data_IF_569779026805
#
_entry.id   IF_569779026805
#
_cell.length_a   1.000
_cell.length_b   1.000
_cell.length_c   1.000
_cell.angle_alpha   90.00
_cell.angle_beta   90.00
_cell.angle_gamma   90.00
#
_symmetry.space_group_name_H-M   'P 1'
#
loop_
_entity.id
_entity.type
_entity.pdbx_description
1 polymer ?
#
# COMPACT_ATOMS: atom_id res chain seq x y z
N UNK A 1 -5.80 6.88 18.71
CA UNK A 1 -5.83 7.77 17.88
C UNK A 1 -4.76 7.16 16.19
N UNK A 2 -5.43 7.07 15.61
CA UNK A 2 -4.52 6.71 13.99
C UNK A 2 -3.61 8.13 14.03
N UNK A 3 -2.41 6.79 13.53
CA UNK A 3 -0.95 7.47 13.57
C UNK A 3 -1.25 8.16 11.85
N UNK A 4 -0.03 9.63 11.71
CA UNK A 4 -0.61 10.26 10.27
C UNK A 4 0.16 9.23 9.30
N UNK A 5 0.67 8.06 8.96
CA UNK A 5 0.59 7.43 8.31
C UNK A 5 -0.84 6.22 7.59
N UNK A 6 -1.66 5.97 8.49
CA UNK A 6 -2.80 5.31 8.74
C UNK A 6 -3.69 6.41 8.06
N UNK A 7 -3.69 7.51 8.51
CA UNK A 7 -4.66 9.11 7.85
C UNK A 7 -4.26 8.79 6.34
N UNK A 8 -3.23 8.87 5.58
CA UNK A 8 -2.69 9.32 4.67
C UNK A 8 -3.04 7.61 4.07
N UNK A 9 -2.66 6.59 4.39
CA UNK A 9 -3.28 5.54 3.78
C UNK A 9 -4.80 5.37 3.31
N UNK A 10 -5.52 5.55 4.30
CA UNK A 10 -7.20 5.81 4.12
C UNK A 10 -7.46 6.97 3.71
N UNK A 11 -6.81 8.10 3.20
CA UNK A 11 -6.79 9.33 2.26
C UNK A 11 -6.46 8.54 0.53
N UNK A 12 -5.56 7.76 1.23
CA UNK A 12 -5.03 7.54 -0.49
C UNK A 12 -6.02 6.30 -1.13
N UNK A 13 -6.95 6.08 0.07
CA UNK A 13 -8.00 5.06 -0.88
C UNK A 13 -8.06 3.38 0.08
N UNK A 14 -7.02 3.11 1.22
CA UNK A 14 -6.63 1.71 2.04
C UNK A 14 -8.11 2.27 2.46
N UNK A 15 -8.50 0.71 2.94
CA UNK A 15 -9.56 0.74 3.80
C UNK A 15 -9.26 0.87 5.00
N UNK A 16 -10.05 0.74 6.28
CA UNK A 16 -10.14 1.14 7.68
C UNK A 16 -11.19 0.27 8.27
N UNK A 17 -10.64 0.23 9.36
CA UNK A 17 -11.86 -0.50 10.33
C UNK A 17 -12.02 0.27 11.74
N UNK A 18 -13.78 -0.12 11.97
CA UNK A 18 -13.81 0.73 12.60
C UNK A 18 -13.96 -0.19 14.33
N UNK A 19 -14.71 0.68 15.66
CA UNK A 19 -14.44 0.11 16.74
C UNK A 19 -15.49 -1.14 16.91
N UNK A 20 -16.38 -1.24 15.89
CA UNK A 20 -17.17 -2.13 15.72
C UNK A 20 -16.46 -3.36 14.68
N UNK A 21 -14.83 -3.35 14.51
CA UNK A 21 -15.01 -4.13 13.68
C UNK A 21 -15.44 -4.27 12.00
N UNK A 22 -16.00 -3.40 11.90
CA UNK A 22 -16.34 -3.07 10.18
C UNK A 22 -15.61 -2.42 9.35
N UNK A 23 -15.38 -3.21 8.31
CA UNK A 23 -14.52 -2.07 7.09
C UNK A 23 -15.12 -1.07 6.41
N UNK A 24 -14.38 -0.28 6.37
CA UNK A 24 -14.62 1.32 6.25
C UNK A 24 -13.70 1.54 5.00
N UNK A 25 -14.32 2.52 3.99
CA UNK A 25 -13.82 2.94 2.86
C UNK A 25 -14.02 4.69 2.88
N UNK A 26 -12.71 5.10 2.80
CA UNK A 26 -13.17 6.48 2.22
C UNK A 26 -14.03 6.74 1.13
N UNK A 27 -15.14 7.57 0.77
CA UNK A 27 -15.51 7.64 -0.38
C UNK A 27 -15.48 9.17 -1.12
N UNK A 28 -15.59 10.31 -0.02
CA UNK A 28 -15.27 11.65 -0.67
C UNK A 28 -15.37 11.95 0.26
N UNK A 29 -14.54 13.36 0.37
CA UNK A 29 -14.03 14.34 1.74
C UNK A 29 -14.66 15.63 1.35
N UNK A 30 -15.67 16.00 2.42
CA UNK A 30 -16.24 17.30 1.85
C UNK A 30 -15.24 18.69 2.01
N UNK A 31 -14.44 19.57 1.65
CA UNK A 31 -14.01 20.73 1.90
C UNK A 31 -14.81 21.34 1.99
N UNK A 32 -16.23 21.68 1.98
CA UNK A 32 -17.11 22.81 2.58
C UNK A 32 -17.34 22.81 3.96
N UNK A 33 -16.82 23.74 5.27
CA UNK A 33 -17.73 23.47 6.61
C UNK A 33 -19.22 22.84 6.73
N UNK A 34 -19.42 21.63 7.43
CA UNK A 34 -18.46 21.08 8.41
C UNK A 34 -17.96 20.28 7.65
N UNK A 35 -16.58 20.32 7.83
CA UNK A 35 -15.82 19.25 7.20
C UNK A 35 -16.28 17.85 7.53
N UNK A 36 -16.28 17.25 6.30
CA UNK A 36 -16.67 15.80 6.82
C UNK A 36 -15.69 14.51 5.86
N UNK A 37 -16.06 13.62 6.36
CA UNK A 37 -15.19 12.75 5.34
C UNK A 37 -16.48 11.24 4.86
N UNK A 38 -16.88 11.04 3.84
CA UNK A 38 -18.29 10.09 3.76
C UNK A 38 -17.64 8.86 3.81
N UNK A 39 -17.50 7.67 4.16
CA UNK A 39 -17.07 6.50 4.22
C UNK A 39 -18.18 5.84 3.93
N UNK A 40 -17.91 4.75 3.33
CA UNK A 40 -18.87 3.05 2.88
C UNK A 40 -18.23 1.87 4.18
N UNK A 41 -19.23 1.51 4.71
CA UNK A 41 -19.04 0.53 6.09
C UNK A 41 -20.12 -0.26 5.57
N UNK A 42 -19.06 -1.48 5.52
CA UNK A 42 -19.65 -2.98 5.40
C UNK A 42 -20.81 -3.16 6.75
N UNK A 43 -21.79 -3.23 6.78
CA UNK A 43 -22.71 -3.77 7.66
C UNK A 43 -23.79 -5.13 6.82
N UNK A 44 -23.81 -6.44 7.40
CA UNK A 44 -24.53 -7.59 7.20
C UNK A 44 -24.12 -7.62 5.70
N UNK A 45 -22.62 -7.74 5.12
CA UNK A 45 -23.06 -8.05 3.44
C UNK A 45 -23.97 -6.79 2.68
N UNK A 46 -23.73 -5.44 3.14
CA UNK A 46 -24.46 -4.27 2.17
C UNK A 46 -23.59 -3.11 2.71
N UNK A 47 -23.33 -2.42 1.78
CA UNK A 47 -22.85 -0.95 1.93
C UNK A 47 -23.46 0.09 2.59
N UNK A 48 -23.51 0.97 3.86
CA UNK A 48 -24.12 1.69 4.27
C UNK A 48 -22.92 3.10 4.21
N UNK A 49 -23.74 4.71 4.16
CA UNK A 49 -23.14 5.42 3.89
C UNK A 49 -23.02 6.14 5.31
N UNK A 50 -21.75 6.59 6.08
CA UNK A 50 -21.63 7.15 7.39
C UNK A 50 -20.73 8.47 6.93
N UNK A 51 -21.52 9.79 7.58
CA UNK A 51 -20.55 10.87 7.53
C UNK A 51 -19.88 10.65 8.64
N UNK A 52 -18.27 10.90 8.51
CA UNK A 52 -17.60 11.14 9.72
C UNK A 52 -16.86 12.54 9.48
N UNK A 53 -16.16 13.43 10.73
CA UNK A 53 -15.50 14.52 11.16
C UNK A 53 -13.98 14.16 10.26
N UNK A 54 -13.26 15.25 10.26
CA UNK A 54 -12.08 15.53 8.76
C UNK A 54 -10.95 14.40 9.73
N UNK A 55 -11.33 14.00 11.23
CA UNK A 55 -10.13 13.25 12.08
C UNK A 55 -11.01 11.70 12.29
N UNK A 56 -11.89 11.22 11.40
CA UNK A 56 -12.19 10.05 11.07
C UNK A 56 -13.55 9.62 12.49
N UNK A 57 -13.93 10.70 13.36
CA UNK A 57 -14.70 10.27 14.48
C UNK A 57 -16.24 10.81 14.15
N UNK A 58 -17.14 10.32 14.29
CA UNK A 58 -18.43 10.50 14.51
C UNK A 58 -18.85 11.73 15.28
N UNK A 59 -18.75 11.25 16.61
CA UNK A 59 -18.65 12.81 17.43
C UNK A 59 -17.65 13.62 18.19
N UNK A 60 -17.39 14.49 18.61
CA UNK A 60 -16.94 15.60 19.23
C UNK A 60 -16.64 14.86 20.93
N UNK A 61 -15.93 14.68 21.05
CA UNK A 61 -15.79 14.01 22.85
C UNK A 61 -16.10 13.07 23.09
N UNK A 62 -16.55 12.30 22.29
CA UNK A 62 -17.53 10.55 22.22
C UNK A 62 -16.94 9.54 21.40
N UNK A 63 -15.92 8.96 22.19
CA UNK A 63 -15.44 7.43 21.72
C UNK A 63 -16.98 6.63 21.03
N UNK A 64 -17.05 6.74 19.34
CA UNK A 64 -18.36 5.95 18.42
C UNK A 64 -17.77 4.54 18.52
N UNK A 65 -18.93 3.71 18.39
CA UNK A 65 -18.34 2.62 18.05
C UNK A 65 -18.22 2.57 16.19
N UNK A 66 -18.43 3.63 15.63
CA UNK A 66 -18.55 3.89 14.12
C UNK A 66 -16.91 4.81 13.88
N UNK A 67 -16.03 5.17 14.78
CA UNK A 67 -14.66 5.49 14.46
C UNK A 67 -14.45 4.66 14.13
N UNK A 68 -13.03 5.50 12.99
CA UNK A 68 -12.06 4.45 12.42
C UNK A 68 -11.03 4.59 13.21
N UNK A 69 -10.26 3.17 14.04
CA UNK A 69 -9.05 2.97 14.62
C UNK A 69 -8.14 2.39 14.56
N UNK A 70 -8.07 2.26 12.70
CA UNK A 70 -6.95 1.23 12.32
C UNK A 70 -7.16 1.37 10.32
N UNK A 71 -6.17 0.53 10.06
CA UNK A 71 -6.30 0.29 8.60
C UNK A 71 -6.72 -1.09 8.44
N UNK A 72 -7.99 -1.47 7.44
CA UNK A 72 -8.41 -2.84 7.22
C UNK A 72 -7.24 -4.19 7.39
N UNK A 73 -7.25 -5.12 8.00
CA UNK A 73 -6.00 -5.88 7.76
C UNK A 73 -7.31 -6.93 7.57
N UNK A 74 -7.45 -7.38 6.37
CA UNK A 74 -8.14 -8.58 5.87
C UNK A 74 -8.23 -10.07 6.92
N UNK A 75 -9.36 -10.20 7.46
CA UNK A 75 -10.04 -11.21 8.50
C UNK A 75 -8.97 -12.81 8.51
N UNK A 76 -8.64 -13.04 9.18
CA UNK A 76 -8.37 -14.34 9.00
C UNK A 76 -8.84 -15.51 7.95
N UNK A 77 -8.44 -16.18 7.31
CA UNK A 77 -9.35 -17.09 6.38
C UNK A 77 -8.71 -18.21 6.33
N UNK A 78 -9.41 -19.34 6.73
CA UNK A 78 -8.15 -20.53 6.51
C UNK A 78 -8.58 -21.37 5.44
N UNK A 79 -9.35 -20.86 4.62
CA UNK A 79 -9.39 -21.78 2.98
C UNK A 79 -8.55 -20.95 2.13
N UNK A 80 -8.36 -19.33 2.07
CA UNK A 80 -7.19 -18.58 1.75
C UNK A 80 -5.85 -19.08 1.98
N UNK A 81 -5.70 -19.45 3.70
CA UNK A 81 -3.90 -19.62 4.08
C UNK A 81 -3.90 -21.26 3.47
N UNK A 82 -5.16 -21.69 3.70
CA UNK A 82 -4.63 -23.32 2.96
C UNK A 82 -4.31 -23.30 1.62
N UNK A 83 -4.72 -22.25 0.73
CA UNK A 83 -4.51 -22.24 -0.58
C UNK A 83 -2.97 -21.83 -0.95
N UNK A 84 -2.36 -21.35 0.30
CA UNK A 84 -1.23 -20.61 0.09
C UNK A 84 -1.07 -18.82 -0.02
N UNK A 85 -2.11 -18.53 0.39
CA UNK A 85 -2.04 -17.41 0.37
C UNK A 85 -1.50 -16.75 2.01
N UNK A 86 -0.46 -15.49 1.53
CA UNK A 86 0.32 -15.34 2.41
C UNK A 86 -0.64 -14.29 3.72
N UNK A 87 0.06 -14.40 4.81
CA UNK A 87 -0.38 -14.55 6.17
C UNK A 87 0.13 -13.26 6.86
N UNK A 88 -0.55 -12.41 7.82
CA UNK A 88 0.55 -11.28 8.66
C UNK A 88 0.01 -11.69 10.05
N UNK A 89 1.64 -11.66 10.57
CA UNK A 89 1.05 -11.91 12.70
C UNK A 89 1.04 -10.16 12.68
N UNK A 90 0.13 -10.60 13.58
CA UNK A 90 -0.93 -8.62 13.88
C UNK A 90 0.66 -8.32 14.83
N UNK A 91 0.97 -8.92 16.20
CA UNK A 91 1.67 -8.91 17.20
C UNK A 91 3.22 -8.46 16.50
N UNK A 92 3.31 -9.15 15.78
CA UNK A 92 5.33 -9.09 14.87
C UNK A 92 5.28 -8.10 13.71
N UNK A 93 3.99 -7.73 12.73
CA UNK A 93 3.53 -7.43 11.83
C UNK A 93 4.35 -7.73 10.27
N UNK A 94 4.91 -9.18 10.26
CA UNK A 94 5.98 -9.82 9.87
C UNK A 94 4.60 -11.33 9.03
N UNK A 95 5.66 -10.95 8.05
CA UNK A 95 4.97 -12.03 6.41
C UNK A 95 5.12 -13.32 6.82
N UNK A 96 3.85 -13.94 6.69
CA UNK A 96 4.26 -15.83 7.30
C UNK A 96 3.41 -16.80 6.21
N UNK A 97 3.32 -17.98 6.49
CA UNK A 97 2.51 -18.70 5.60
C UNK A 97 2.04 -20.08 6.49
N UNK A 98 1.12 -20.29 6.02
CA UNK A 98 0.27 -21.75 6.76
C UNK A 98 0.81 -22.25 5.29
N UNK A 99 1.77 -23.59 6.26
CA UNK A 99 2.11 -24.61 5.68
C UNK A 99 1.01 -26.17 5.36
N UNK A 100 0.91 -26.11 6.10
CA UNK A 100 -0.16 -27.32 6.05
C UNK A 100 -0.98 -27.64 7.56
N UNK A 101 -2.09 -28.42 7.40
CA UNK A 101 -2.85 -29.32 9.01
C UNK A 101 -2.27 -30.26 9.07
N UNK A 102 -1.71 -30.41 10.56
CA UNK A 102 -1.74 -32.03 10.86
C UNK A 102 -2.61 -32.91 10.85
N UNK A 103 -2.25 -34.09 10.41
CA UNK A 103 -3.07 -34.94 9.85
C UNK A 103 -2.81 -36.25 11.24
N UNK A 104 -2.15 -35.66 12.24
CA UNK A 104 -1.87 -36.79 13.43
C UNK A 104 -2.50 -36.62 14.78
N UNK A 105 -2.75 -34.98 14.67
CA UNK A 105 -3.51 -34.62 15.90
C UNK A 105 -4.80 -34.72 16.01
N UNK A 106 -5.45 -35.15 17.52
CA UNK A 106 -6.89 -34.98 17.30
C UNK A 106 -7.73 -33.87 17.50
N UNK A 107 -6.75 -32.96 17.25
CA UNK A 107 -7.14 -31.61 17.13
C UNK A 107 -6.63 -30.63 15.85
N UNK A 108 -7.58 -29.79 15.09
CA UNK A 108 -7.03 -29.20 14.21
C UNK A 108 -5.87 -28.43 14.42
N UNK A 109 -4.60 -28.58 14.45
CA UNK A 109 -3.14 -28.02 14.27
C UNK A 109 -2.42 -27.78 13.25
N UNK A 110 -1.83 -26.56 13.19
CA UNK A 110 -1.58 -25.70 11.60
C UNK A 110 -0.03 -25.35 11.85
N UNK A 111 0.55 -25.43 10.98
CA UNK A 111 1.80 -25.46 10.43
C UNK A 111 2.38 -23.63 10.16
N UNK A 112 2.25 -22.83 10.98
CA UNK A 112 3.28 -21.17 9.74
C UNK A 112 4.22 -21.32 10.42
N UNK A 113 4.47 -20.73 9.10
CA UNK A 113 6.60 -20.35 8.68
C UNK A 113 6.25 -18.78 9.45
N UNK A 114 7.14 -18.61 9.96
CA UNK A 114 7.64 -17.19 10.53
C UNK A 114 9.38 -17.49 10.46
N UNK A 115 9.61 -15.97 9.80
CA UNK A 115 11.17 -15.91 10.10
C UNK A 115 12.15 -16.81 10.01
N UNK A 116 12.12 -17.84 9.44
CA UNK A 116 12.83 -19.02 9.34
C UNK A 116 12.22 -20.06 10.88
N UNK A 117 11.30 -20.33 11.79
CA UNK A 117 10.79 -21.19 12.57
C UNK A 117 9.54 -21.55 11.97
N UNK A 118 8.82 -22.40 12.49
CA UNK A 118 8.22 -22.80 12.42
C UNK A 118 7.51 -23.23 13.87
N UNK A 119 5.96 -22.77 13.60
CA UNK A 119 5.28 -22.40 14.90
C UNK A 119 3.47 -23.19 14.61
N UNK A 120 3.35 -24.28 15.68
CA UNK A 120 1.91 -24.42 15.57
C UNK A 120 0.89 -23.87 16.09
N UNK A 121 -0.18 -24.00 15.85
CA UNK A 121 -1.55 -23.13 16.02
C UNK A 121 -2.64 -24.03 15.76
N UNK A 122 -3.39 -23.52 16.74
CA UNK A 122 -5.50 -23.99 16.61
C UNK A 122 -5.59 -23.08 15.75
N UNK A 123 -7.09 -23.44 15.22
CA UNK A 123 -7.87 -22.64 14.08
C UNK A 123 -8.14 -21.00 14.97
N UNK A 124 -8.64 -21.35 16.51
CA UNK A 124 -8.98 -19.98 17.02
C UNK A 124 -8.10 -19.06 17.22
N UNK A 125 -6.58 -19.85 17.32
CA UNK A 125 -5.00 -18.90 17.29
C UNK A 125 -5.07 -18.38 16.40
N UNK A 126 -4.78 -19.02 15.28
CA UNK A 126 -5.20 -18.28 13.59
C UNK A 126 -6.11 -17.54 13.46
N UNK A 127 -6.88 -16.88 14.14
CA UNK A 127 -7.71 -16.47 13.95
C UNK A 127 -7.31 -15.06 14.69
N UNK A 128 -6.91 -15.07 15.73
CA UNK A 128 -6.79 -14.62 16.99
C UNK A 128 -5.21 -13.67 16.57
N UNK A 129 -4.49 -14.46 16.05
CA UNK A 129 -2.89 -13.63 15.82
C UNK A 129 -2.36 -13.63 14.35
N UNK A 130 -3.22 -13.72 13.37
CA UNK A 130 -2.75 -13.42 11.83
C UNK A 130 -4.12 -12.58 11.19
N UNK A 131 -4.03 -11.97 10.61
CA UNK A 131 -4.56 -11.44 9.35
C UNK A 131 -4.33 -12.21 7.36
N UNK A 132 -5.35 -12.31 6.91
CA UNK A 132 -4.59 -12.40 5.13
C UNK A 132 -3.61 -11.02 4.66
N UNK A 133 -2.63 -11.15 3.97
CA UNK A 133 -1.35 -10.24 3.57
C UNK A 133 -2.99 -9.67 2.44
N UNK A 134 -3.03 -8.42 2.14
CA UNK A 134 -3.49 -7.99 0.71
C UNK A 134 -2.18 -7.65 0.31
N UNK A 135 -2.38 -7.64 -0.83
CA UNK A 135 -1.20 -6.76 -1.70
C UNK A 135 -1.70 -5.39 -1.86
N UNK A 136 -0.65 -4.50 -1.68
CA UNK A 136 -1.46 -3.54 -1.59
C UNK A 136 -1.37 -2.82 -3.14
N UNK A 137 -2.77 -2.07 -3.00
CA UNK A 137 -3.27 -1.76 -4.66
C UNK A 137 -1.92 -1.23 -5.00
N UNK A 138 -1.46 -1.54 -6.19
CA UNK A 138 -1.04 -0.31 -7.29
C UNK A 138 -1.64 0.71 -7.00
N UNK A 139 -0.68 1.71 -6.26
CA UNK A 139 -0.81 2.89 -6.19
C UNK A 139 -0.48 3.27 -7.15
N UNK A 140 -1.82 4.01 -8.12
CA UNK A 140 -1.50 4.70 -9.57
C UNK A 140 -0.95 5.93 -8.56
N UNK A 141 0.60 5.85 -8.73
CA UNK A 141 1.31 6.70 -8.46
C UNK A 141 0.57 7.68 -9.88
N UNK A 142 0.70 9.18 -9.41
CA UNK A 142 0.16 9.98 -10.38
C UNK A 142 1.71 10.32 -10.71
N UNK A 143 1.81 9.66 -11.26
CA UNK A 143 2.87 10.58 -12.75
C UNK A 143 1.71 11.09 -13.51
N UNK A 144 2.22 12.42 -12.69
CA UNK A 144 1.94 13.70 -13.71
C UNK A 144 3.36 13.45 -14.75
N UNK A 145 3.23 12.65 -16.13
CA UNK A 145 3.49 13.04 -16.98
C UNK A 145 4.55 13.72 -16.78
N UNK A 146 5.77 13.63 -16.59
CA UNK A 146 7.37 14.66 -17.07
C UNK A 146 6.76 15.11 -18.22
N UNK A 147 6.62 16.49 -17.93
CA UNK A 147 6.14 17.64 -19.05
C UNK A 147 7.41 16.79 -20.20
N UNK A 148 6.78 16.32 -21.47
CA UNK A 148 7.40 15.60 -22.30
C UNK A 148 8.66 16.62 -22.60
N UNK A 149 9.98 16.12 -22.90
CA UNK A 149 10.93 17.19 -22.77
C UNK A 149 11.38 17.97 -23.61
N UNK A 150 10.77 19.36 -23.25
CA UNK A 150 11.08 20.64 -24.35
C UNK A 150 12.14 20.13 -25.05
N UNK A 151 12.17 20.15 -26.18
CA UNK A 151 13.37 19.94 -27.39
C UNK A 151 14.58 20.79 -26.67
N UNK A 152 15.48 20.25 -26.11
CA UNK A 152 16.31 20.25 -25.73
C UNK A 152 17.24 21.42 -26.59
N UNK A 153 17.49 22.62 -26.73
CA UNK A 153 17.83 24.27 -27.75
C UNK A 153 18.98 23.69 -26.93
N UNK A 154 19.99 23.14 -27.53
CA UNK A 154 21.17 23.22 -27.26
C UNK A 154 21.48 24.49 -28.00
N UNK A 155 21.68 25.45 -27.38
CA UNK A 155 22.03 26.64 -28.02
C UNK A 155 23.52 26.58 -28.67
N UNK A 156 23.97 27.14 -29.72
CA UNK A 156 25.36 26.92 -30.01
C UNK A 156 26.97 26.94 -29.17
N UNK A 157 26.73 27.59 -28.44
CA UNK A 157 27.54 28.72 -27.16
C UNK A 157 27.40 26.99 -26.39
N UNK A 158 26.59 26.24 -26.65
CA UNK A 158 26.84 25.06 -25.16
C UNK A 158 27.65 24.31 -26.16
N UNK A 159 27.09 23.90 -27.40
CA UNK A 159 28.06 22.70 -28.50
C UNK A 159 29.54 23.27 -28.24
N UNK A 160 29.81 24.60 -28.05
CA UNK A 160 31.26 24.48 -28.35
C UNK A 160 32.63 24.18 -27.28
N UNK A 161 31.58 24.50 -25.81
CA UNK A 161 32.13 24.28 -24.49
C UNK A 161 32.28 22.31 -24.15
N UNK A 162 31.32 21.87 -24.81
CA UNK A 162 31.23 19.87 -24.98
C UNK A 162 32.19 19.95 -25.92
N UNK A 163 32.51 20.64 -27.13
CA UNK A 163 33.38 19.98 -28.03
C UNK A 163 34.73 20.71 -27.25
N UNK A 164 35.41 21.39 -26.63
CA UNK A 164 36.52 22.05 -26.24
C UNK A 164 36.74 20.81 -24.78
N UNK A 165 35.88 20.02 -24.95
CA UNK A 165 36.07 18.77 -23.78
C UNK A 165 36.85 17.43 -24.49
N UNK A 166 36.50 17.48 -25.59
CA UNK A 166 36.73 16.22 -26.61
C UNK A 166 37.46 16.82 -27.61
N UNK A 167 39.08 16.21 -27.61
CA UNK A 167 40.07 16.20 -28.55
C UNK A 167 40.09 16.43 -30.04
N UNK A 168 38.85 16.17 -30.43
CA UNK A 168 38.06 15.81 -31.58
C UNK A 168 36.78 15.78 -31.52
N UNK A 169 36.37 16.29 -33.06
CA UNK A 169 34.73 16.38 -33.46
C UNK A 169 34.60 14.93 -33.41
N UNK A 170 35.27 14.17 -34.31
CA UNK A 170 34.54 12.40 -33.98
C UNK A 170 34.45 11.68 -32.93
N UNK A 171 35.42 12.03 -31.78
CA UNK A 171 35.37 11.77 -29.91
C UNK A 171 34.01 11.83 -29.53
N UNK A 172 33.65 13.67 -29.95
CA UNK A 172 32.10 14.64 -29.84
C UNK A 172 31.15 13.36 -30.33
N UNK A 173 30.84 13.14 -31.75
CA UNK A 173 29.91 12.19 -32.74
C UNK A 173 29.55 11.08 -31.73
N UNK A 174 31.23 10.62 -31.58
CA UNK A 174 30.81 8.84 -31.13
C UNK A 174 29.93 9.04 -29.40
N UNK A 175 30.29 10.10 -28.34
CA UNK A 175 29.45 10.62 -27.22
C UNK A 175 28.41 10.58 -27.58
N UNK A 176 28.04 11.72 -27.98
CA UNK A 176 26.87 12.26 -28.64
C UNK A 176 25.68 10.98 -29.18
N UNK A 177 26.36 10.09 -30.14
CA UNK A 177 25.26 8.78 -30.30
C UNK A 177 25.11 7.75 -29.17
N UNK A 178 26.46 7.93 -28.94
CA UNK A 178 26.31 6.71 -27.27
C UNK A 178 25.11 7.51 -26.13
N UNK A 179 25.13 8.34 -26.05
CA UNK A 179 24.16 9.13 -25.35
C UNK A 179 22.77 9.10 -26.04
N UNK A 180 22.70 9.41 -26.91
CA UNK A 180 21.14 9.14 -27.48
C UNK A 180 20.70 8.10 -27.94
N UNK A 181 21.58 6.74 -27.86
CA UNK A 181 21.26 5.72 -27.95
C UNK A 181 20.74 4.62 -26.22
N UNK A 182 21.22 5.88 -25.61
CA UNK A 182 21.38 5.36 -23.79
C UNK A 182 20.17 5.99 -22.98
N UNK A 183 19.69 7.30 -24.42
CA UNK A 183 19.25 8.24 -23.07
C UNK A 183 17.89 7.74 -22.54
N UNK A 184 16.90 6.85 -23.05
CA UNK A 184 16.24 6.02 -22.74
C UNK A 184 16.26 5.31 -21.40
N UNK A 185 17.53 4.21 -20.91
CA UNK A 185 17.77 3.69 -20.36
C UNK A 185 18.24 4.74 -19.12
N UNK A 186 18.62 5.97 -19.54
CA UNK A 186 19.66 6.75 -18.38
C UNK A 186 18.70 7.47 -17.45
N UNK A 187 16.92 7.83 -18.02
CA UNK A 187 16.26 8.26 -17.22
C UNK A 187 15.10 7.25 -16.37
N UNK A 188 14.97 5.74 -16.90
CA UNK A 188 14.82 4.73 -15.92
C UNK A 188 15.31 3.76 -14.80
N UNK A 189 15.90 4.48 -14.04
CA UNK A 189 16.56 3.92 -12.77
C UNK A 189 16.13 5.11 -11.56
N UNK A 190 15.03 5.14 -10.67
CA UNK A 190 14.93 5.17 -9.64
C UNK A 190 13.84 4.17 -9.22
#
# INVERSE_FOLDING_TARGET
MLSEKEIEALKKGAYGINRQGQRVRIVSTNHKPPYSILCLVEVNGHDEYQPLRSNFTLYENEDSGLDIVGLWEEPFNLEHALAGEPLINVETKEKCYLLSKSKFAKVDVYYVEEQASIQCWNETDLNVNYVMWKEPEPTKSEYKELPKPTSIHINKTDEYQVKLRFGSDEDYNIWAKHIRKHADKLFYKV
#
